data_IF_621037478062
#
_entry.id   IF_621037478062
#
_cell.length_a   1.000
_cell.length_b   1.000
_cell.length_c   1.000
_cell.angle_alpha   90.00
_cell.angle_beta   90.00
_cell.angle_gamma   90.00
#
_symmetry.space_group_name_H-M   'P 1'
#
loop_
_entity.id
_entity.type
_entity.pdbx_description
1 polymer ?
#
# COMPACT_ATOMS: atom_id res chain seq x y z
N UNK A 1 -1.97 27.62 -17.32
CA UNK A 1 -3.88 26.86 -17.48
C UNK A 1 -3.48 25.50 -17.41
N UNK A 2 -4.52 24.95 -16.69
CA UNK A 2 -4.59 23.42 -16.11
C UNK A 2 -5.84 23.06 -17.16
N UNK A 3 -6.06 22.65 -18.36
CA UNK A 3 -7.15 21.93 -19.04
C UNK A 3 -7.86 20.84 -18.23
N UNK A 4 -8.98 20.79 -17.61
CA UNK A 4 -9.40 20.29 -16.47
C UNK A 4 -10.26 18.73 -17.40
N UNK A 5 -9.71 17.58 -17.12
CA UNK A 5 -9.82 16.77 -17.79
C UNK A 5 -11.78 16.02 -16.96
N UNK A 6 -12.61 16.36 -18.08
CA UNK A 6 -13.95 16.30 -17.91
C UNK A 6 -14.08 14.61 -17.85
N UNK A 7 -13.16 13.85 -17.34
CA UNK A 7 -13.41 12.89 -16.78
C UNK A 7 -14.72 12.06 -15.81
N UNK A 8 -15.13 11.21 -16.16
CA UNK A 8 -15.90 10.48 -14.67
C UNK A 8 -15.22 10.49 -13.55
N UNK A 9 -15.42 10.78 -12.45
CA UNK A 9 -15.35 10.56 -11.28
C UNK A 9 -15.14 9.02 -10.30
N UNK A 10 -13.72 8.53 -10.07
CA UNK A 10 -14.70 7.09 -9.14
C UNK A 10 -15.12 7.54 -7.99
N UNK A 11 -16.38 6.63 -8.24
CA UNK A 11 -17.98 6.66 -7.72
C UNK A 11 -17.75 5.12 -7.19
N UNK A 12 -17.94 4.94 -5.64
CA UNK A 12 -18.42 4.05 -5.37
C UNK A 12 -19.67 3.49 -4.90
N UNK A 13 -21.10 4.14 -5.29
CA UNK A 13 -22.57 4.55 -5.25
C UNK A 13 -22.77 3.15 -6.48
N UNK A 14 -21.82 3.22 -8.15
CA UNK A 14 -21.84 2.22 -8.98
C UNK A 14 -21.17 1.30 -9.25
N UNK A 15 -21.14 0.74 -8.07
CA UNK A 15 -20.11 -0.30 -7.59
C UNK A 15 -20.83 -1.84 -7.97
N UNK A 16 -20.88 -2.48 -9.55
CA UNK A 16 -21.49 -3.56 -9.21
C UNK A 16 -20.87 -4.63 -8.62
N UNK A 17 -21.95 -5.73 -8.59
CA UNK A 17 -21.36 -7.07 -7.94
C UNK A 17 -21.42 -8.24 -9.00
N UNK A 18 -21.12 -9.13 -9.37
CA UNK A 18 -20.67 -10.20 -9.98
C UNK A 18 -20.97 -11.76 -8.88
N UNK A 19 -21.94 -11.98 -9.07
CA UNK A 19 -22.34 -13.22 -7.94
C UNK A 19 -21.80 -14.66 -8.48
N UNK A 20 -20.82 -14.57 -8.34
CA UNK A 20 -20.27 -16.20 -9.07
C UNK A 20 -18.49 -15.82 -8.79
N UNK A 21 -17.82 -16.29 -7.68
CA UNK A 21 -16.63 -16.11 -7.45
C UNK A 21 -16.60 -17.83 -6.86
N UNK A 22 -15.63 -18.62 -7.64
CA UNK A 22 -15.30 -19.94 -7.11
C UNK A 22 -14.95 -20.15 -5.76
N UNK A 23 -15.46 -20.38 -4.94
CA UNK A 23 -15.22 -19.95 -3.72
C UNK A 23 -14.23 -21.11 -3.10
N UNK A 24 -12.97 -21.18 -2.88
CA UNK A 24 -11.91 -21.90 -2.76
C UNK A 24 -12.01 -22.02 -0.96
N UNK A 25 -11.35 -23.01 0.13
CA UNK A 25 -11.22 -23.25 1.34
C UNK A 25 -10.71 -21.90 1.26
N UNK A 26 -10.65 -21.61 3.01
CA UNK A 26 -9.71 -20.62 3.71
C UNK A 26 -8.54 -21.44 4.43
N UNK A 27 -7.61 -21.59 4.29
CA UNK A 27 -5.91 -22.49 4.35
C UNK A 27 -6.55 -22.11 6.31
N UNK A 28 -5.30 -23.19 6.66
CA UNK A 28 -5.03 -22.75 7.62
C UNK A 28 -3.48 -22.07 8.05
N UNK A 29 -4.11 -20.79 9.23
CA UNK A 29 -2.74 -20.04 9.41
C UNK A 29 -1.75 -20.72 9.36
N UNK A 30 -1.15 -21.59 9.96
CA UNK A 30 0.24 -21.99 10.22
C UNK A 30 0.31 -23.32 9.20
N UNK A 31 0.11 -22.99 7.41
CA UNK A 31 -0.14 -23.99 6.45
C UNK A 31 1.12 -23.30 5.64
N UNK A 32 2.23 -23.82 4.53
CA UNK A 32 2.83 -23.89 4.01
C UNK A 32 2.43 -23.01 2.79
N UNK A 33 1.43 -22.82 2.84
CA UNK A 33 0.08 -21.76 1.68
C UNK A 33 0.06 -20.54 1.97
N UNK A 34 0.17 -20.54 3.17
CA UNK A 34 0.05 -18.55 3.90
C UNK A 34 1.28 -18.23 4.02
N UNK A 35 2.36 -19.02 4.31
CA UNK A 35 3.73 -18.81 4.54
C UNK A 35 4.16 -17.99 2.90
N UNK A 36 3.58 -18.50 1.82
CA UNK A 36 3.91 -18.35 0.47
C UNK A 36 3.71 -16.70 -0.01
N UNK A 37 2.36 -16.10 0.87
CA UNK A 37 1.44 -15.08 0.53
C UNK A 37 1.85 -15.31 -0.80
N UNK A 38 0.94 -16.12 -1.38
CA UNK A 38 0.55 -15.59 -2.85
C UNK A 38 -0.67 -16.12 -3.19
N UNK A 39 -1.70 -16.27 -1.78
CA UNK A 39 -2.93 -16.19 -1.73
C UNK A 39 -3.78 -15.03 -1.86
N UNK A 40 -4.96 -14.69 -2.61
CA UNK A 40 -5.95 -13.89 -2.27
C UNK A 40 -7.27 -14.47 -1.58
N UNK A 41 -8.13 -13.72 -1.15
CA UNK A 41 -9.63 -13.86 -1.05
C UNK A 41 -9.99 -14.58 -2.15
N UNK A 42 -11.46 -14.91 -2.03
CA UNK A 42 -12.68 -15.08 -3.25
C UNK A 42 -12.24 -13.98 -4.21
N UNK A 43 -12.62 -12.95 -3.84
CA UNK A 43 -13.11 -11.82 -4.77
C UNK A 43 -11.99 -10.40 -4.83
N UNK A 44 -12.18 -9.73 -5.81
CA UNK A 44 -11.52 -8.16 -5.79
C UNK A 44 -12.24 -7.33 -6.56
N UNK A 45 -12.10 -6.22 -6.22
CA UNK A 45 -12.38 -4.92 -7.07
C UNK A 45 -11.24 -4.53 -7.82
N UNK A 46 -12.34 -4.29 -9.14
CA UNK A 46 -11.40 -3.74 -10.55
C UNK A 46 -12.58 -2.72 -10.45
N UNK A 47 -11.32 -1.34 -10.96
CA UNK A 47 -12.25 -0.09 -11.95
C UNK A 47 -10.90 0.04 -13.14
N UNK A 48 -11.42 0.58 -14.14
CA UNK A 48 -10.70 0.93 -15.25
C UNK A 48 -10.51 2.74 -15.23
N UNK A 49 -9.49 3.16 -15.59
CA UNK A 49 -9.73 4.55 -15.83
C UNK A 49 -8.71 5.17 -17.45
N UNK A 50 -9.92 5.22 -18.59
CA UNK A 50 -9.29 6.03 -19.76
C UNK A 50 -9.56 7.38 -19.43
N UNK A 51 -8.26 8.49 -20.45
CA UNK A 51 -7.83 9.74 -20.64
C UNK A 51 -9.58 10.08 -21.61
N UNK A 52 -10.09 9.52 -21.90
CA UNK A 52 -11.68 9.72 -22.94
C UNK A 52 -12.36 9.75 -21.70
N UNK A 53 -12.83 8.82 -20.65
CA UNK A 53 -14.11 8.54 -19.98
C UNK A 53 -13.80 8.89 -18.54
N UNK A 54 -12.25 8.73 -18.04
CA UNK A 54 -12.65 8.66 -16.67
C UNK A 54 -12.28 7.42 -16.54
N UNK A 55 -12.99 7.41 -14.88
CA UNK A 55 -13.12 6.41 -14.33
C UNK A 55 -14.19 5.79 -14.92
N UNK A 56 -13.99 4.32 -14.94
CA UNK A 56 -15.42 3.26 -15.25
C UNK A 56 -16.53 3.18 -13.79
N UNK A 57 -17.59 2.25 -13.72
CA UNK A 57 -18.37 1.49 -12.47
C UNK A 57 -16.97 0.82 -11.96
N UNK A 58 -17.24 0.41 -10.31
CA UNK A 58 -16.14 -0.24 -9.91
C UNK A 58 -17.17 -1.40 -9.81
N UNK A 59 -15.98 -2.44 -10.16
CA UNK A 59 -16.45 -3.87 -10.27
C UNK A 59 -16.36 -5.29 -9.35
N UNK A 60 -16.94 -5.73 -8.53
CA UNK A 60 -16.74 -6.95 -7.49
C UNK A 60 -16.48 -8.30 -8.52
N UNK A 61 -15.30 -8.75 -8.90
CA UNK A 61 -14.88 -9.78 -9.43
C UNK A 61 -14.64 -11.22 -8.88
N UNK A 62 -14.50 -12.28 -9.34
CA UNK A 62 -13.41 -13.46 -8.79
C UNK A 62 -12.20 -13.00 -8.86
N UNK A 63 -11.63 -13.69 -7.82
CA UNK A 63 -9.80 -13.64 -7.52
C UNK A 63 -9.49 -13.57 -8.91
N UNK A 64 -8.63 -13.37 -9.45
CA UNK A 64 -8.06 -13.66 -10.93
C UNK A 64 -6.67 -13.17 -11.19
N UNK A 65 -6.07 -13.41 -12.54
CA UNK A 65 -5.01 -13.05 -12.86
C UNK A 65 -5.72 -11.81 -13.93
N UNK A 66 -4.98 -10.86 -13.99
CA UNK A 66 -5.24 -9.57 -15.11
C UNK A 66 -4.48 -9.98 -16.38
N UNK A 67 -5.46 -9.25 -17.45
CA UNK A 67 -4.57 -9.83 -18.77
C UNK A 67 -4.22 -8.25 -18.86
N UNK A 68 -2.46 -8.21 -19.15
CA UNK A 68 -1.87 -6.91 -20.24
C UNK A 68 -1.17 -6.90 -21.28
N UNK A 69 -1.41 -6.31 -21.98
CA UNK A 69 -0.19 -5.96 -22.93
C UNK A 69 1.04 -6.08 -22.67
N UNK A 70 1.81 -6.89 -23.53
CA UNK A 70 3.63 -6.70 -23.21
C UNK A 70 4.20 -6.01 -22.98
N UNK A 71 3.52 -4.51 -23.76
CA UNK A 71 3.65 -3.01 -23.68
C UNK A 71 3.61 -2.30 -22.78
N UNK A 72 2.56 -2.86 -21.83
CA UNK A 72 2.17 -1.94 -21.04
C UNK A 72 3.04 -1.05 -20.14
N UNK A 73 2.39 0.70 -19.79
CA UNK A 73 3.91 1.26 -19.03
C UNK A 73 4.09 0.49 -17.73
N UNK A 74 3.00 0.00 -16.92
CA UNK A 74 3.91 -0.69 -15.82
C UNK A 74 4.23 -1.66 -16.03
N UNK A 75 4.92 -2.28 -16.45
CA UNK A 75 5.82 -3.13 -16.82
C UNK A 75 7.15 -2.71 -17.64
N UNK A 76 6.91 -2.18 -18.73
CA UNK A 76 7.99 -1.20 -19.21
C UNK A 76 8.89 0.06 -18.61
N UNK A 77 8.44 0.85 -17.67
CA UNK A 77 8.27 2.01 -17.21
C UNK A 77 8.39 2.17 -15.58
N UNK A 78 7.49 0.45 -15.34
CA UNK A 78 7.14 0.82 -13.47
C UNK A 78 6.11 1.93 -13.17
N UNK A 79 5.31 2.41 -14.17
CA UNK A 79 4.38 3.22 -13.50
C UNK A 79 3.41 2.90 -12.53
N UNK A 80 3.27 2.44 -11.42
CA UNK A 80 2.62 1.41 -10.90
C UNK A 80 2.84 2.11 -8.93
N UNK A 81 1.99 1.99 -8.36
CA UNK A 81 2.02 2.63 -6.75
C UNK A 81 1.19 1.64 -5.85
N UNK A 82 1.12 1.81 -4.58
CA UNK A 82 0.51 1.24 -3.39
C UNK A 82 0.51 0.96 -2.11
N UNK A 83 -0.72 0.52 -1.58
CA UNK A 83 -0.69 0.89 0.01
C UNK A 83 -0.99 -0.69 0.35
N UNK A 84 -0.68 -0.99 1.70
CA UNK A 84 -0.73 -2.02 2.63
C UNK A 84 -1.55 -1.59 3.66
N UNK A 85 -2.93 -2.28 3.97
CA UNK A 85 -3.17 -2.01 5.70
C UNK A 85 -3.46 -3.51 6.05
N UNK A 86 -4.21 -3.31 7.16
CA UNK A 86 -4.52 -4.50 8.12
C UNK A 86 -6.60 -4.28 7.79
N UNK A 87 -7.02 -5.28 8.08
CA UNK A 87 -8.77 -5.38 8.87
C UNK A 87 -8.31 -6.18 9.60
N UNK A 88 -8.56 -6.41 11.38
CA UNK A 88 -9.25 -7.29 12.37
C UNK A 88 -10.57 -7.52 12.60
N UNK A 89 -10.11 -8.81 13.07
CA UNK A 89 -11.52 -9.32 14.26
C UNK A 89 -11.13 -8.44 15.47
N UNK A 90 -12.08 -7.91 16.03
CA UNK A 90 -11.93 -7.65 17.58
C UNK A 90 -12.23 -8.64 18.45
N UNK A 91 -12.01 -8.82 19.64
CA UNK A 91 -12.42 -9.89 20.46
C UNK A 91 -14.13 -9.65 20.65
N UNK A 92 -14.64 -8.44 20.33
CA UNK A 92 -15.77 -8.01 20.59
C UNK A 92 -16.27 -8.46 19.49
N UNK A 93 -15.74 -9.06 18.38
CA UNK A 93 -16.50 -10.08 16.93
C UNK A 93 -16.47 -9.00 16.00
N UNK A 94 -16.13 -7.41 16.26
CA UNK A 94 -16.47 -6.42 15.69
C UNK A 94 -14.89 -6.39 14.05
N UNK A 95 -15.20 -6.29 12.86
CA UNK A 95 -13.92 -5.58 12.51
C UNK A 95 -13.54 -4.32 12.43
N UNK A 96 -12.25 -3.93 12.22
CA UNK A 96 -11.30 -2.82 12.27
C UNK A 96 -10.30 -2.40 11.15
N UNK A 97 -10.75 -1.59 10.62
CA UNK A 97 -9.48 -1.00 9.78
C UNK A 97 -8.13 0.27 10.59
N UNK A 98 -7.24 -0.19 10.62
CA UNK A 98 -6.25 1.14 11.07
C UNK A 98 -6.25 2.14 10.55
N UNK A 99 -6.90 3.34 10.62
CA UNK A 99 -6.57 4.52 9.46
C UNK A 99 -6.89 4.73 8.29
N UNK A 100 -7.18 3.93 7.72
CA UNK A 100 -7.59 3.84 6.77
C UNK A 100 -7.88 4.82 5.15
N UNK A 101 -8.29 5.60 5.84
CA UNK A 101 -8.59 7.01 4.90
C UNK A 101 -6.74 7.29 5.07
N UNK A 102 -5.94 7.94 5.54
CA UNK A 102 -4.35 8.47 5.61
C UNK A 102 -3.52 7.01 4.54
N UNK A 103 -4.70 5.97 4.23
CA UNK A 103 -3.71 4.81 3.29
C UNK A 103 -4.25 5.46 1.85
N UNK A 104 -5.45 5.70 2.13
CA UNK A 104 -5.95 5.79 0.64
C UNK A 104 -5.47 7.70 -0.11
N UNK A 105 -5.30 8.74 1.12
CA UNK A 105 -4.30 9.87 0.99
C UNK A 105 -3.36 9.72 0.16
N UNK A 106 -2.38 8.74 1.03
CA UNK A 106 -1.40 8.69 0.14
C UNK A 106 -1.02 7.59 -0.53
N UNK A 107 -2.33 7.23 -1.26
CA UNK A 107 -2.73 6.87 -2.76
C UNK A 107 -2.44 7.00 -3.56
N UNK A 108 -3.69 8.09 -3.74
CA UNK A 108 -3.36 9.38 -4.60
C UNK A 108 -2.42 9.77 -4.73
N UNK A 109 -1.67 10.47 -3.28
CA UNK A 109 -0.43 10.92 -3.58
C UNK A 109 0.65 10.48 -4.69
N UNK A 110 0.31 9.43 -4.30
CA UNK A 110 1.50 8.25 -4.94
C UNK A 110 0.87 7.96 -6.54
N UNK A 111 0.23 7.81 -7.04
CA UNK A 111 -0.56 7.99 -8.21
C UNK A 111 -0.14 9.57 -8.72
N UNK A 112 -0.37 10.35 -8.08
CA UNK A 112 0.10 11.92 -8.85
C UNK A 112 1.57 11.95 -9.50
N UNK A 113 2.10 11.24 -8.45
CA UNK A 113 4.28 11.74 -8.00
C UNK A 113 4.23 10.63 -9.18
N UNK A 114 3.79 9.80 -9.90
CA UNK A 114 4.48 8.92 -11.46
C UNK A 114 3.01 9.41 -12.30
N UNK A 115 2.19 10.24 -12.77
CA UNK A 115 0.96 11.10 -13.29
C UNK A 115 -0.18 10.09 -13.75
N UNK A 116 -0.35 9.13 -12.62
CA UNK A 116 -1.36 8.12 -12.57
C UNK A 116 -2.69 9.19 -12.23
N UNK A 117 -3.65 8.82 -12.72
CA UNK A 117 -5.11 9.45 -12.40
C UNK A 117 -5.45 9.44 -10.92
N UNK A 118 -5.54 11.04 -10.97
CA UNK A 118 -6.23 10.78 -9.27
C UNK A 118 -7.75 10.46 -9.12
N UNK A 119 -8.51 10.07 -7.54
CA UNK A 119 -9.41 10.36 -7.34
C UNK A 119 -9.33 10.45 -5.90
N UNK A 120 -11.11 10.55 -5.36
CA UNK A 120 -10.96 11.06 -4.25
C UNK A 120 -10.82 9.76 -3.24
N UNK A 121 -10.27 10.02 -2.13
CA UNK A 121 -10.01 9.09 -1.09
C UNK A 121 -11.05 8.55 -0.16
N UNK A 122 -12.42 8.86 -0.33
CA UNK A 122 -13.11 8.29 0.17
C UNK A 122 -14.05 7.69 -0.62
N UNK A 123 -14.03 7.65 -1.96
CA UNK A 123 -15.01 6.76 -2.40
C UNK A 123 -14.06 5.60 -2.83
N UNK A 124 -12.19 5.56 -2.84
CA UNK A 124 -11.96 4.01 -2.44
C UNK A 124 -11.75 3.43 -1.17
N UNK A 125 -12.19 4.68 -0.13
CA UNK A 125 -12.39 3.98 1.23
C UNK A 125 -13.93 3.14 1.39
N UNK A 126 -14.69 3.66 0.53
CA UNK A 126 -16.69 3.24 0.55
C UNK A 126 -15.95 1.42 -0.13
N UNK A 127 -15.10 1.54 -1.26
CA UNK A 127 -15.02 0.20 -1.89
C UNK A 127 -14.11 -0.85 -1.20
N UNK A 128 -13.37 -0.26 0.25
CA UNK A 128 -12.28 -0.72 1.10
C UNK A 128 -13.55 -1.48 1.98
N UNK A 129 -14.17 -0.64 2.16
CA UNK A 129 -15.17 -1.01 3.27
C UNK A 129 -16.26 -2.37 2.80
N UNK A 130 -16.79 -2.35 1.54
CA UNK A 130 -17.33 -3.33 0.61
C UNK A 130 -16.17 -4.83 0.50
N UNK A 131 -15.76 -4.45 0.23
CA UNK A 131 -14.41 -5.95 -0.36
C UNK A 131 -14.23 -6.41 1.39
N UNK A 132 -13.88 -5.30 2.05
CA UNK A 132 -13.73 -6.17 4.21
C UNK A 132 -15.01 -6.46 4.41
N UNK A 133 -16.17 -6.37 4.09
CA UNK A 133 -18.08 -6.60 4.21
C UNK A 133 -18.46 -7.87 3.49
N UNK A 134 -17.44 -8.08 2.46
CA UNK A 134 -17.66 -9.34 1.35
C UNK A 134 -17.21 -10.73 1.93
N UNK A 135 -15.52 -10.05 2.13
CA UNK A 135 -15.19 -11.46 1.95
C UNK A 135 -14.35 -11.80 3.78
N UNK A 136 -14.88 -10.74 4.76
CA UNK A 136 -14.35 -11.07 6.05
C UNK A 136 -15.29 -11.46 7.11
N UNK A 137 -16.59 -12.30 6.69
CA UNK A 137 -17.59 -12.98 6.91
C UNK A 137 -16.87 -14.48 6.93
N UNK A 138 -15.92 -14.80 5.57
CA UNK A 138 -15.48 -16.28 5.86
C UNK A 138 -13.84 -16.45 6.19
N UNK A 139 -13.27 -15.13 5.28
CA UNK A 139 -11.49 -15.27 5.37
C UNK A 139 -11.07 -14.38 7.06
N UNK A 140 -11.98 -13.93 7.57
CA UNK A 140 -11.65 -13.57 8.66
C UNK A 140 -12.80 -14.13 9.88
N UNK A 141 -13.12 -15.08 10.24
CA UNK A 141 -14.36 -15.13 11.33
C UNK A 141 -14.28 -14.73 12.94
N UNK A 142 -15.49 -15.32 13.48
CA UNK A 142 -15.64 -14.59 14.90
C UNK A 142 -14.95 -14.67 15.80
N UNK A 143 -15.06 -16.46 15.54
CA UNK A 143 -13.98 -17.40 16.45
C UNK A 143 -12.62 -17.42 16.46
N UNK A 144 -11.69 -16.23 15.37
CA UNK A 144 -10.35 -15.98 15.56
C UNK A 144 -10.36 -14.52 15.66
N UNK A 145 -10.46 -14.59 17.01
CA UNK A 145 -10.20 -12.66 17.48
C UNK A 145 -8.80 -12.49 17.18
N UNK A 146 -8.35 -11.17 17.17
CA UNK A 146 -7.06 -10.58 16.81
C UNK A 146 -6.14 -11.06 15.48
N UNK A 147 -6.31 -12.01 14.64
CA UNK A 147 -6.05 -12.19 13.16
C UNK A 147 -6.96 -11.07 12.74
N UNK A 148 -6.03 -11.16 11.33
CA UNK A 148 -6.22 -9.49 10.12
C UNK A 148 -6.00 -10.40 9.19
N UNK A 149 -6.30 -9.74 8.27
CA UNK A 149 -6.16 -9.74 6.67
C UNK A 149 -5.51 -8.45 5.88
N UNK A 150 -4.67 -8.43 5.12
CA UNK A 150 -3.86 -7.86 4.34
C UNK A 150 -4.76 -7.46 3.48
N UNK A 151 -4.88 -6.12 3.50
CA UNK A 151 -5.77 -5.25 2.19
C UNK A 151 -4.39 -4.50 1.19
N UNK A 152 -4.46 -4.78 -0.22
CA UNK A 152 -3.36 -4.54 -1.42
C UNK A 152 -4.24 -3.71 -2.23
N UNK A 153 -4.87 -2.07 -1.99
CA UNK A 153 -5.23 -1.00 -3.18
C UNK A 153 -3.92 -0.75 -3.30
N UNK A 154 -3.91 -0.16 -4.77
CA UNK A 154 -2.48 -0.17 -5.52
C UNK A 154 -2.97 0.43 -7.46
N UNK A 155 -2.27 1.28 -7.89
CA UNK A 155 -2.31 1.40 -8.96
C UNK A 155 -1.19 1.24 -10.31
N UNK A 156 -1.54 0.60 -11.69
CA UNK A 156 -0.53 0.55 -12.58
C UNK A 156 -1.17 0.78 -13.61
N UNK A 157 -0.51 1.68 -14.64
CA UNK A 157 -0.64 2.21 -16.21
C UNK A 157 -0.54 0.68 -16.65
N UNK A 158 -1.87 0.54 -17.62
CA UNK A 158 -2.25 -0.32 -18.57
C UNK A 158 -1.78 -0.01 -20.19
N UNK A 159 -1.39 1.49 -20.35
CA UNK A 159 -1.37 1.74 -21.60
C UNK A 159 -0.47 1.06 -22.79
N UNK A 160 -0.67 0.58 -23.71
CA UNK A 160 -0.26 -0.15 -24.66
C UNK A 160 1.22 0.34 -25.44
N UNK A 161 1.28 1.82 -25.29
CA UNK A 161 2.60 2.68 -25.98
C UNK A 161 3.61 2.73 -25.22
N UNK A 162 4.42 2.37 -26.45
CA UNK A 162 6.12 1.99 -25.83
C UNK A 162 6.59 3.91 -26.01
N UNK A 163 5.53 4.76 -26.08
CA UNK A 163 6.18 6.51 -25.45
C UNK A 163 6.02 6.67 -24.35
N UNK A 164 7.47 7.52 -23.97
CA UNK A 164 7.49 7.94 -22.66
C UNK A 164 6.48 9.17 -22.66
N UNK A 165 5.26 8.94 -22.15
CA UNK A 165 4.37 9.72 -21.97
C UNK A 165 3.64 9.50 -20.30
N UNK A 166 2.73 10.65 -20.17
CA UNK A 166 1.61 10.04 -19.00
C UNK A 166 1.13 8.80 -19.77
N UNK A 167 0.65 7.81 -19.19
CA UNK A 167 0.09 6.68 -19.67
C UNK A 167 -1.74 6.91 -19.88
N UNK A 168 -2.27 6.50 -20.77
CA UNK A 168 -3.65 6.91 -21.44
C UNK A 168 -4.85 5.63 -20.83
N UNK A 169 -4.47 5.22 -20.11
CA UNK A 169 -4.96 3.61 -19.74
C UNK A 169 -4.60 3.25 -18.37
N UNK A 170 -4.96 2.72 -17.06
CA UNK A 170 -4.88 2.18 -15.95
C UNK A 170 -5.46 1.33 -15.44
N UNK A 171 -5.11 0.70 -14.43
CA UNK A 171 -5.55 -0.80 -13.88
C UNK A 171 -4.77 -0.38 -12.18
N UNK A 172 -4.84 -1.87 -11.18
CA UNK A 172 -4.55 -1.95 -10.07
C UNK A 172 -2.68 -2.52 -9.56
N UNK A 173 -1.77 -2.38 -9.33
CA UNK A 173 -0.59 -3.07 -8.46
C UNK A 173 0.57 -2.12 -7.59
N UNK A 174 1.81 -2.14 -7.58
CA UNK A 174 3.09 -2.45 -6.46
C UNK A 174 4.56 -1.99 -6.65
N UNK A 175 5.06 -1.55 -5.93
CA UNK A 175 6.58 -1.16 -5.08
C UNK A 175 7.64 -0.44 -4.83
N UNK A 176 8.03 0.35 -3.40
CA UNK A 176 9.06 1.62 -3.23
C UNK A 176 10.59 1.64 -2.67
N UNK A 177 11.42 2.54 -2.62
CA UNK A 177 11.99 3.35 -3.41
C UNK A 177 13.01 4.20 -2.81
N UNK A 178 13.58 5.39 -3.71
CA UNK A 178 14.55 5.92 -3.37
C UNK A 178 14.87 7.73 -3.18
N UNK A 179 15.81 8.67 -2.19
CA UNK A 179 15.47 10.05 -2.62
C UNK A 179 15.94 10.95 -3.66
N UNK A 180 15.02 12.20 -4.09
CA UNK A 180 14.98 12.97 -5.21
C UNK A 180 14.12 12.32 -5.80
N UNK A 181 13.96 10.88 -6.37
CA UNK A 181 13.10 10.28 -6.91
C UNK A 181 11.93 10.21 -6.07
N UNK A 182 11.45 8.65 -5.32
CA UNK A 182 10.02 8.62 -4.84
C UNK A 182 10.27 8.57 -3.73
N UNK A 183 11.09 8.53 -3.30
CA UNK A 183 11.06 7.95 -1.63
C UNK A 183 9.73 8.20 -0.68
N UNK A 184 9.44 9.16 -0.48
CA UNK A 184 8.16 9.86 0.45
C UNK A 184 6.89 8.51 -0.65
N UNK A 185 7.08 8.65 -1.80
CA UNK A 185 5.59 7.73 -2.66
C UNK A 185 5.89 6.39 -2.88
N UNK A 186 4.73 5.65 -2.69
CA UNK A 186 4.75 3.86 -2.74
C UNK A 186 4.95 3.61 -3.95
N UNK A 187 5.36 3.87 -4.63
CA UNK A 187 5.63 3.94 -6.07
C UNK A 187 6.39 2.67 -6.88
N UNK A 188 6.41 2.23 -8.07
CA UNK A 188 6.89 0.47 -7.94
C UNK A 188 8.24 0.21 -9.05
N UNK A 189 9.02 1.05 -9.08
CA UNK A 189 10.41 0.81 -9.57
C UNK A 189 11.81 0.11 -9.01
N UNK A 190 11.14 0.25 -7.57
CA UNK A 190 11.78 0.69 -6.50
C UNK A 190 11.93 0.57 -5.08
N UNK A 191 11.18 -1.09 -4.71
CA UNK A 191 11.76 -1.61 -4.03
C UNK A 191 12.36 -2.82 -5.13
N UNK A 192 12.09 -2.82 -5.91
CA UNK A 192 13.02 -3.70 -7.68
C UNK A 192 14.22 -3.34 -7.24
N UNK A 193 14.60 -2.00 -7.38
CA UNK A 193 15.92 -1.46 -6.93
C UNK A 193 16.21 -1.61 -5.48
N UNK A 194 15.95 -2.55 -4.69
CA UNK A 194 16.18 -3.01 -3.56
C UNK A 194 16.50 -4.64 -3.43
N UNK A 195 15.96 -5.07 -3.86
CA UNK A 195 15.87 -6.22 -3.69
C UNK A 195 17.11 -6.83 -3.84
N UNK A 196 18.10 -6.58 -4.61
CA UNK A 196 19.76 -7.12 -4.43
C UNK A 196 20.47 -6.61 -3.20
N UNK A 197 20.14 -6.12 -2.71
CA UNK A 197 20.48 -5.89 -1.45
C UNK A 197 19.98 -6.40 -0.29
N UNK A 198 18.82 -6.75 -0.33
CA UNK A 198 17.75 -7.57 0.33
C UNK A 198 18.83 -9.33 0.21
N UNK A 199 19.01 -9.50 -0.77
CA UNK A 199 19.65 -11.28 -1.66
C UNK A 199 20.87 -11.31 -0.43
N UNK A 200 21.49 -9.98 -1.04
CA UNK A 200 23.07 -9.71 -0.18
C UNK A 200 23.09 -9.74 1.20
N UNK A 201 22.03 -9.31 1.67
CA UNK A 201 21.94 -9.43 3.38
C UNK A 201 21.20 -10.93 3.86
N UNK A 202 20.83 -11.50 2.84
CA UNK A 202 20.05 -12.56 3.20
C UNK A 202 21.27 -13.87 3.33
N UNK A 203 21.97 -13.16 2.36
CA UNK A 203 23.28 -14.43 2.14
C UNK A 203 24.42 -14.49 2.93
N UNK A 204 24.65 -13.26 3.54
CA UNK A 204 25.26 -12.70 4.96
C UNK A 204 24.15 -12.99 6.13
N UNK A 205 23.38 -13.34 6.48
CA UNK A 205 23.01 -14.53 7.51
C UNK A 205 21.44 -13.28 7.90
N UNK A 206 21.87 -11.71 7.28
CA UNK A 206 20.68 -10.90 7.79
C UNK A 206 19.64 -11.06 7.38
N UNK A 207 18.29 -10.95 8.17
CA UNK A 207 17.20 -10.45 7.49
C UNK A 207 16.57 -9.78 7.35
N UNK A 208 17.60 -8.64 7.14
CA UNK A 208 16.55 -6.93 6.92
C UNK A 208 17.70 -6.41 6.24
N UNK A 209 17.87 -5.67 5.71
CA UNK A 209 18.71 -4.23 4.81
C UNK A 209 18.17 -2.99 6.08
N UNK A 210 19.67 -2.70 6.76
CA UNK A 210 19.09 -0.96 7.33
C UNK A 210 19.92 -0.06 6.69
N UNK A 211 19.07 0.68 5.75
CA UNK A 211 19.60 1.79 5.19
C UNK A 211 19.95 3.29 5.66
N UNK A 212 20.91 3.48 5.06
CA UNK A 212 21.86 4.20 5.74
C UNK A 212 22.19 5.55 4.02
N UNK A 213 22.46 6.33 4.78
CA UNK A 213 22.11 7.76 3.32
C UNK A 213 23.17 9.19 3.97
N UNK A 214 23.64 9.56 2.81
CA UNK A 214 24.61 10.95 3.65
C UNK A 214 26.31 10.35 3.81
N UNK A 215 27.26 10.82 3.76
CA UNK A 215 28.68 10.50 3.83
C UNK A 215 28.68 10.44 5.76
N UNK A 216 27.64 10.88 6.20
CA UNK A 216 27.42 10.94 7.61
C UNK A 216 26.75 9.24 8.24
N UNK A 217 26.29 8.58 7.17
CA UNK A 217 25.65 7.07 7.57
C UNK A 217 24.51 7.27 7.84
N UNK A 218 23.35 8.69 8.04
CA UNK A 218 22.37 8.97 8.54
C UNK A 218 21.21 7.37 8.66
N UNK A 219 20.92 7.04 9.24
CA UNK A 219 19.80 5.93 9.58
C UNK A 219 18.72 5.89 9.27
N UNK A 220 18.12 5.58 8.20
CA UNK A 220 16.46 5.96 7.53
C UNK A 220 15.50 5.17 7.33
N UNK A 221 15.75 3.71 7.46
CA UNK A 221 14.51 2.79 7.41
C UNK A 221 14.99 1.40 7.89
N UNK A 222 14.51 0.48 8.18
CA UNK A 222 14.89 -0.65 8.64
C UNK A 222 13.81 -1.83 7.02
N UNK A 223 14.45 -2.19 6.22
CA UNK A 223 13.88 -3.06 5.03
C UNK A 223 12.86 -2.26 4.60
N UNK A 224 11.41 -2.64 4.68
CA UNK A 224 10.12 -1.94 4.14
C UNK A 224 9.37 -1.17 5.58
N UNK A 225 9.95 -0.65 6.51
CA UNK A 225 9.27 0.00 7.61
C UNK A 225 9.97 1.43 8.02
N UNK A 226 9.45 1.91 8.73
CA UNK A 226 10.09 3.36 9.42
C UNK A 226 10.91 2.70 10.68
N UNK A 227 12.02 3.34 10.83
CA UNK A 227 13.02 2.53 11.97
C UNK A 227 12.40 3.91 13.09
N UNK A 228 12.86 3.31 14.44
CA UNK A 228 13.27 3.71 15.70
C UNK A 228 13.87 3.47 16.67
N UNK A 229 14.91 4.51 17.11
CA UNK A 229 16.02 4.23 18.33
C UNK A 229 15.16 4.83 19.79
N UNK A 230 15.45 3.75 20.60
CA UNK A 230 15.19 3.96 21.81
C UNK A 230 16.52 4.19 22.91
N UNK A 231 17.05 5.56 23.58
CA UNK A 231 18.44 5.38 23.87
C UNK A 231 18.29 6.32 25.14
N UNK A 232 19.16 5.72 26.12
CA UNK A 232 19.58 6.89 27.50
C UNK A 232 20.27 8.08 27.08
N UNK A 233 20.01 9.42 26.99
CA UNK A 233 21.28 10.03 26.71
C UNK A 233 22.23 10.61 27.98
N UNK A 234 22.98 11.34 27.81
CA UNK A 234 23.96 11.32 28.53
C UNK A 234 23.70 12.39 30.08
N UNK A 235 22.42 12.78 29.53
CA UNK A 235 22.06 13.16 31.19
C UNK A 235 20.96 12.47 31.43
N UNK A 236 21.37 11.46 31.36
CA UNK A 236 20.47 9.94 31.86
C UNK A 236 18.72 9.77 31.45
N UNK A 237 18.38 11.01 30.91
CA UNK A 237 16.85 11.37 30.40
C UNK A 237 16.67 10.17 29.26
N UNK A 238 15.71 9.08 29.18
CA UNK A 238 15.19 8.39 28.15
C UNK A 238 14.60 9.19 26.86
N UNK A 239 15.31 8.96 26.17
CA UNK A 239 14.68 9.55 24.83
C UNK A 239 14.26 8.52 23.85
N UNK A 240 13.57 8.76 22.62
CA UNK A 240 13.34 7.95 21.49
C UNK A 240 13.30 8.72 19.93
N UNK A 241 13.80 8.39 19.26
CA UNK A 241 14.45 9.07 17.74
C UNK A 241 13.59 8.18 16.69
N UNK A 242 13.41 8.91 15.65
CA UNK A 242 12.88 8.36 13.88
C UNK A 242 13.71 9.84 13.14
N UNK A 243 14.19 9.15 11.89
CA UNK A 243 14.36 9.81 10.66
C UNK A 243 12.96 10.76 10.47
N UNK A 244 13.69 11.85 10.21
CA UNK A 244 12.02 13.38 10.26
C UNK A 244 11.40 12.67 8.44
N UNK A 245 10.44 13.63 8.57
CA UNK A 245 10.18 13.60 7.13
C UNK A 245 9.95 15.10 6.47
N UNK A 246 11.57 14.90 5.54
CA UNK A 246 12.23 16.50 5.16
C UNK A 246 11.63 16.82 3.63
N UNK A 247 12.24 18.10 3.16
CA UNK A 247 12.25 18.37 1.92
C UNK A 247 12.85 17.64 0.74
N UNK A 248 13.82 16.47 1.28
CA UNK A 248 14.34 15.80 0.67
C UNK A 248 13.57 14.13 0.15
N UNK A 249 12.35 14.28 0.83
CA UNK A 249 11.65 13.31 0.10
C UNK A 249 12.07 11.72 0.73
N UNK A 250 12.97 11.18 1.63
CA UNK A 250 14.02 10.33 1.44
C UNK A 250 13.05 8.87 2.04
N UNK A 251 11.87 9.57 3.25
CA UNK A 251 11.31 9.06 4.50
C UNK A 251 9.85 8.06 4.10
N UNK A 252 9.61 7.41 3.82
CA UNK A 252 7.95 6.96 3.44
C UNK A 252 7.43 7.17 4.91
N UNK A 253 6.03 8.10 4.74
CA UNK A 253 5.20 8.56 5.70
C UNK A 253 3.92 7.34 6.11
N UNK A 254 5.03 6.54 6.79
CA UNK A 254 4.12 5.12 7.33
C UNK A 254 3.22 5.96 8.65
N UNK A 255 1.88 4.99 8.33
CA UNK A 255 0.80 5.26 9.38
C UNK A 255 1.18 4.99 10.98
N UNK A 256 1.74 3.91 11.03
CA UNK A 256 2.45 3.42 12.36
C UNK A 256 2.96 4.77 12.81
N UNK A 257 3.99 5.33 12.27
CA UNK A 257 4.79 6.51 12.70
C UNK A 257 4.11 7.55 12.75
N UNK A 258 3.23 7.80 12.24
CA UNK A 258 2.27 9.08 12.25
C UNK A 258 1.43 8.76 13.83
N UNK A 259 2.04 8.59 14.64
CA UNK A 259 1.29 8.11 15.63
C UNK A 259 1.73 9.14 17.18
N UNK A 260 2.86 9.81 16.93
CA UNK A 260 4.13 9.68 18.07
C UNK A 260 3.59 11.13 18.52
N UNK A 261 2.68 11.55 18.07
CA UNK A 261 1.74 12.89 18.85
C UNK A 261 1.30 12.43 19.65
N UNK A 262 1.03 12.03 20.66
CA UNK A 262 0.49 11.38 21.77
C UNK A 262 1.64 10.68 22.19
N UNK A 263 1.16 11.21 23.86
CA UNK A 263 2.45 10.56 24.89
C UNK A 263 4.32 10.16 24.55
N UNK A 264 4.38 11.21 24.84
CA UNK A 264 5.84 11.41 25.23
C UNK A 264 5.58 12.57 26.55
N UNK A 265 4.65 12.46 27.52
CA UNK A 265 4.68 13.00 28.81
C UNK A 265 5.38 12.29 29.81
N UNK A 266 5.26 12.62 30.80
CA UNK A 266 6.36 11.69 31.99
C UNK A 266 5.44 10.43 32.15
N UNK A 267 6.40 9.96 32.49
CA UNK A 267 5.96 8.65 33.68
C UNK A 267 6.24 8.82 34.93
N UNK A 268 5.97 9.83 35.48
CA UNK A 268 6.32 10.59 37.28
C UNK A 268 4.86 10.62 37.94
N UNK A 269 4.48 9.98 39.04
CA UNK A 269 3.64 9.97 39.33
C UNK A 269 2.12 9.68 38.89
N UNK A 270 1.74 8.43 39.01
CA UNK A 270 0.28 7.52 39.55
C UNK A 270 0.44 6.45 40.53
#
# INVERSE_FOLDING_TARGET
MTTGHLGAQLDASRLEVTNAPNSKPVPNPDSPEVATLRDGTDRMIVVSWTSQHGWEAPRVVPYSPISLMPTASALQYATQCFKGMKVFRGYDGRLRLFRPLFNCERLRNSASRIALPSFDPKELLKLIHKLCALESPKWLPKDNPGAALYIRPTLIGSDSSLGFKAPEEVYELVVRAWPGGTGAAKVGGNYAAALAEHIQAKERGFNQVLWLYGPDRQITEAGAANIFVIWKTASGSLQMLTSPLDENNLILAGNTRRRRHMRVEEFSSW
#
